data_IF_724255222863
#
_entry.id   IF_724255222863
#
_cell.length_a   1.000
_cell.length_b   1.000
_cell.length_c   1.000
_cell.angle_alpha   90.00
_cell.angle_beta   90.00
_cell.angle_gamma   90.00
#
_symmetry.space_group_name_H-M   'P 1'
#
loop_
_entity.id
_entity.type
_entity.pdbx_description
1 polymer ?
#
# COMPACT_ATOMS: atom_id res chain seq x y z
N UNK A 1 20.41 -18.71 6.03
CA UNK A 1 19.85 -18.28 5.37
C UNK A 1 19.78 -17.08 4.77
N UNK A 2 21.21 -16.53 3.51
CA UNK A 2 21.45 -15.04 3.26
C UNK A 2 20.36 -14.42 2.53
N UNK A 3 19.36 -13.78 3.36
CA UNK A 3 18.93 -12.29 2.28
C UNK A 3 19.20 -11.38 2.30
N UNK A 4 20.06 -10.85 0.74
CA UNK A 4 20.58 -9.82 0.35
C UNK A 4 20.01 -9.06 -0.25
N UNK A 5 19.30 -7.51 -0.10
CA UNK A 5 18.72 -6.67 -1.06
C UNK A 5 19.76 -6.17 -1.86
N UNK A 6 19.51 -6.75 -3.30
CA UNK A 6 20.90 -6.25 -4.22
C UNK A 6 19.79 -5.19 -5.21
N UNK A 7 20.76 -4.33 -5.62
CA UNK A 7 20.10 -3.23 -6.50
C UNK A 7 20.09 -3.83 -8.28
N UNK A 8 19.15 -4.44 -8.59
CA UNK A 8 18.57 -5.23 -9.65
C UNK A 8 18.36 -4.27 -11.06
N UNK A 9 19.06 -4.75 -11.73
CA UNK A 9 18.53 -4.19 -12.93
C UNK A 9 17.10 -3.72 -13.45
N UNK A 10 16.26 -2.82 -13.17
CA UNK A 10 16.76 -1.65 -13.80
C UNK A 10 17.15 -0.37 -13.00
N UNK A 11 18.35 -0.65 -11.85
CA UNK A 11 18.39 0.07 -10.33
C UNK A 11 17.31 0.15 -9.79
N UNK A 12 16.17 -0.59 -9.74
CA UNK A 12 15.16 -0.31 -8.68
C UNK A 12 14.95 -1.09 -7.60
N UNK A 13 14.69 -0.99 -6.69
CA UNK A 13 14.24 -1.72 -5.50
C UNK A 13 12.58 -2.11 -4.96
N UNK A 14 12.61 -3.06 -4.43
CA UNK A 14 13.22 -3.79 -3.97
C UNK A 14 13.39 -5.19 -4.58
N UNK A 15 14.33 -6.67 -4.71
CA UNK A 15 14.64 -7.06 -5.09
C UNK A 15 15.25 -8.13 -4.43
N UNK A 16 14.79 -9.63 -4.13
CA UNK A 16 14.96 -10.74 -3.35
C UNK A 16 15.64 -11.41 -4.43
N UNK A 17 17.08 -12.29 -3.55
CA UNK A 17 17.83 -13.01 -4.11
C UNK A 17 17.82 -14.48 -3.42
N UNK A 18 17.05 -15.61 -4.30
CA UNK A 18 16.45 -16.84 -3.06
C UNK A 18 16.72 -18.01 -3.93
N UNK A 19 17.58 -19.26 -3.78
CA UNK A 19 17.97 -20.26 -4.88
C UNK A 19 18.12 -19.86 -5.91
N UNK A 20 19.42 -19.01 -6.25
CA UNK A 20 19.73 -18.43 -7.07
C UNK A 20 18.85 -17.73 -8.45
N UNK A 21 17.45 -17.41 -7.53
CA UNK A 21 16.87 -17.04 -8.65
C UNK A 21 16.98 -15.78 -8.06
N UNK A 22 16.71 -13.97 -8.87
CA UNK A 22 16.58 -12.88 -8.75
C UNK A 22 15.03 -12.38 -8.82
N UNK A 23 13.88 -12.06 -7.79
CA UNK A 23 12.99 -11.62 -7.82
C UNK A 23 12.71 -10.07 -7.58
N UNK A 24 12.19 -9.41 -8.44
CA UNK A 24 12.29 -8.00 -8.62
C UNK A 24 10.77 -7.78 -8.26
N UNK A 25 10.27 -6.76 -8.95
CA UNK A 25 8.85 -6.51 -8.49
C UNK A 25 7.87 -6.78 -7.11
N UNK A 26 7.84 -5.48 -6.32
CA UNK A 26 6.97 -5.54 -5.01
C UNK A 26 6.26 -6.85 -4.76
N UNK A 27 5.15 -6.52 -5.76
CA UNK A 27 3.97 -7.62 -5.77
C UNK A 27 4.40 -8.79 -5.87
N UNK A 28 5.02 -9.28 -6.93
CA UNK A 28 5.84 -10.58 -7.12
C UNK A 28 6.63 -11.09 -5.76
N UNK A 29 7.38 -10.58 -5.37
CA UNK A 29 8.08 -10.37 -4.32
C UNK A 29 7.22 -10.70 -2.96
N UNK A 30 6.03 -10.09 -2.76
CA UNK A 30 4.95 -10.42 -1.42
C UNK A 30 4.52 -11.74 -1.68
N UNK A 31 4.09 -12.29 -2.92
CA UNK A 31 3.67 -13.31 -3.40
C UNK A 31 4.60 -15.00 -3.57
N UNK A 32 5.33 -14.25 -3.81
CA UNK A 32 7.07 -15.24 -3.65
C UNK A 32 7.22 -15.30 -2.32
N UNK A 33 7.31 -14.57 -1.53
CA UNK A 33 7.61 -14.86 0.33
C UNK A 33 6.16 -15.57 0.45
N UNK A 34 5.00 -15.72 0.67
CA UNK A 34 3.63 -15.88 0.98
C UNK A 34 3.99 -17.40 0.69
N UNK A 35 4.52 -18.04 -0.77
CA UNK A 35 4.99 -19.43 -1.41
C UNK A 35 5.59 -20.10 -0.81
N UNK A 36 6.81 -19.48 0.13
CA UNK A 36 8.33 -19.99 -0.35
C UNK A 36 9.20 -20.42 0.53
N UNK A 37 8.21 -19.53 2.12
CA UNK A 37 8.44 -19.46 3.20
C UNK A 37 7.63 -19.93 4.08
N UNK A 38 8.20 -19.88 5.28
CA UNK A 38 7.51 -20.84 6.60
C UNK A 38 6.42 -19.71 7.19
N UNK A 39 5.35 -19.36 7.95
CA UNK A 39 4.54 -18.73 8.38
C UNK A 39 2.99 -18.69 8.07
N UNK A 40 2.63 -17.94 8.77
CA UNK A 40 0.80 -17.46 8.37
C UNK A 40 0.79 -17.49 6.84
N UNK A 41 0.14 -18.14 6.51
CA UNK A 41 -0.74 -17.63 5.44
C UNK A 41 -1.20 -16.32 5.40
N UNK A 42 -0.79 -15.60 4.34
CA UNK A 42 -1.47 -14.05 3.81
C UNK A 42 -2.43 -14.27 2.64
N UNK A 43 -1.96 -15.01 2.07
CA UNK A 43 -3.28 -15.34 0.92
C UNK A 43 -4.40 -16.12 1.18
N UNK A 44 -6.04 -15.94 0.96
CA UNK A 44 -7.50 -16.52 1.09
C UNK A 44 -7.41 -17.66 0.76
N UNK A 45 -7.90 -18.71 1.36
CA UNK A 45 -8.63 -19.70 0.91
C UNK A 45 -9.67 -19.46 0.24
N UNK A 46 -10.62 -18.80 0.87
CA UNK A 46 -12.08 -18.42 0.00
C UNK A 46 -12.16 -17.53 -1.55
N UNK A 47 -12.74 -18.32 -2.04
CA UNK A 47 -12.99 -17.99 -3.95
C UNK A 47 -12.62 -16.21 -3.71
N UNK A 48 -14.32 -15.74 -3.01
CA UNK A 48 -14.40 -14.77 -2.89
C UNK A 48 -13.17 -13.64 -2.01
N UNK A 49 -12.63 -14.01 -1.92
CA UNK A 49 -11.64 -12.93 -0.95
C UNK A 49 -10.64 -13.11 -2.02
N UNK A 50 -10.44 -14.24 -2.53
CA UNK A 50 -9.24 -14.70 -3.93
C UNK A 50 -9.68 -13.31 -4.99
N UNK A 51 -10.76 -13.47 -5.71
CA UNK A 51 -10.86 -12.70 -6.63
C UNK A 51 -10.87 -11.36 -5.94
N UNK A 52 -11.34 -10.90 -4.92
CA UNK A 52 -11.25 -9.36 -4.72
C UNK A 52 -9.59 -9.31 -4.34
N UNK A 53 -8.59 -10.09 -3.46
CA UNK A 53 -7.50 -9.95 -3.93
C UNK A 53 -6.43 -9.85 -5.02
N UNK A 54 -7.42 -10.46 -6.18
CA UNK A 54 -6.91 -10.13 -7.51
C UNK A 54 -7.10 -9.28 -8.33
N UNK A 55 -8.23 -9.11 -7.72
CA UNK A 55 -9.18 -7.41 -8.69
C UNK A 55 -8.05 -6.06 -7.98
N UNK A 56 -7.56 -5.96 -6.47
CA UNK A 56 -6.99 -4.85 -5.26
C UNK A 56 -5.88 -4.63 -5.94
N UNK A 57 -4.90 -6.19 -6.11
CA UNK A 57 -3.89 -6.09 -6.62
C UNK A 57 -3.15 -5.76 -7.75
N UNK A 58 -4.15 -5.87 -8.72
CA UNK A 58 -4.26 -5.19 -10.26
C UNK A 58 -4.34 -3.86 -10.41
N UNK A 59 -5.33 -3.77 -9.08
CA UNK A 59 -5.85 -1.89 -9.19
C UNK A 59 -4.61 -1.27 -8.43
N UNK A 60 -3.81 -1.42 -7.75
CA UNK A 60 -2.99 -0.91 -6.70
C UNK A 60 -2.13 0.24 -7.41
N UNK A 61 -1.59 0.08 -8.85
CA UNK A 61 -0.77 0.75 -9.76
C UNK A 61 -1.66 1.97 -10.22
N UNK A 62 -3.06 2.02 -10.84
CA UNK A 62 -3.89 2.56 -10.81
C UNK A 62 -4.26 3.49 -9.77
N UNK A 63 -4.53 3.05 -8.49
CA UNK A 63 -4.85 3.90 -7.34
C UNK A 63 -3.55 5.07 -6.77
N UNK A 64 -1.88 4.26 -7.33
CA UNK A 64 -1.42 4.72 -6.86
C UNK A 64 -1.14 6.14 -8.13
N UNK A 65 -1.01 5.97 -9.57
CA UNK A 65 -1.24 7.06 -10.40
C UNK A 65 -2.04 7.90 -10.16
N UNK A 66 -3.55 7.65 -9.89
CA UNK A 66 -5.03 8.88 -9.37
C UNK A 66 -4.56 9.84 -8.32
N UNK A 67 -3.36 9.02 -7.51
CA UNK A 67 -3.05 9.25 -5.95
C UNK A 67 -1.89 10.50 -6.31
N UNK A 68 -1.26 9.96 -7.07
CA UNK A 68 0.45 10.55 -7.52
C UNK A 68 -0.27 12.22 -8.50
N UNK A 69 -1.13 11.69 -8.95
CA UNK A 69 -1.30 12.99 -10.25
C UNK A 69 -1.99 14.50 -9.49
N UNK A 70 -3.25 13.66 -8.70
CA UNK A 70 -3.50 14.71 -7.94
C UNK A 70 -2.92 15.73 -6.81
N UNK A 71 -1.66 14.91 -6.42
CA UNK A 71 -0.83 16.00 -6.01
C UNK A 71 0.21 16.71 -6.21
N UNK A 72 0.40 16.49 -6.96
CA UNK A 72 1.14 16.88 -8.35
C UNK A 72 0.42 17.58 -9.41
N UNK A 73 -0.79 17.79 -9.63
CA UNK A 73 -2.05 18.93 -10.03
C UNK A 73 -2.16 20.14 -9.41
N UNK A 74 -2.31 21.31 -9.99
CA UNK A 74 -2.84 22.67 -9.40
C UNK A 74 -3.97 22.69 -8.85
N UNK A 75 -4.36 23.24 -7.74
CA UNK A 75 -5.82 23.70 -7.10
C UNK A 75 -6.25 22.10 -6.35
N UNK A 76 -6.99 22.41 -6.39
CA UNK A 76 -8.51 20.78 -5.59
C UNK A 76 -7.79 19.64 -6.22
N UNK A 77 -7.67 18.32 -5.11
CA UNK A 77 -7.73 16.95 -5.85
C UNK A 77 -9.10 16.30 -6.56
N UNK A 78 -7.90 15.83 -7.73
CA UNK A 78 -9.14 15.46 -8.68
C UNK A 78 -10.23 14.46 -8.45
N UNK A 79 -10.62 14.43 -9.17
CA UNK A 79 -12.19 13.75 -9.42
C UNK A 79 -11.39 12.18 -9.08
N UNK A 80 -10.38 11.43 -10.08
CA UNK A 80 -10.15 10.40 -10.16
C UNK A 80 -9.38 9.97 -8.92
N UNK A 81 -8.88 10.95 -7.86
CA UNK A 81 -8.53 10.73 -6.71
C UNK A 81 -9.76 10.12 -5.83
N UNK A 82 -10.67 10.84 -6.13
CA UNK A 82 -11.46 11.00 -4.81
C UNK A 82 -12.23 9.39 -5.19
N UNK A 83 -12.47 9.19 -6.47
CA UNK A 83 -12.72 7.96 -6.98
C UNK A 83 -11.68 6.96 -6.74
N UNK A 84 -10.63 6.97 -6.45
CA UNK A 84 -9.55 6.18 -6.28
C UNK A 84 -10.03 5.67 -4.85
N UNK A 85 -10.20 6.11 -3.68
CA UNK A 85 -9.78 6.75 -2.40
C UNK A 85 -11.74 5.95 -1.71
N UNK A 86 -12.34 6.09 -2.72
CA UNK A 86 -14.08 5.91 -2.41
C UNK A 86 -13.89 4.24 -2.97
N UNK A 87 -13.39 4.12 -3.57
CA UNK A 87 -12.96 2.47 -4.32
C UNK A 87 -12.34 1.81 -2.88
N UNK A 88 -11.39 2.11 -2.41
CA UNK A 88 -10.56 2.00 -1.24
C UNK A 88 -11.72 1.66 -0.05
N UNK A 89 -12.07 2.36 0.11
CA UNK A 89 -13.48 2.90 1.22
C UNK A 89 -14.43 1.68 1.27
N UNK A 90 -15.15 1.38 0.23
CA UNK A 90 -15.71 0.53 -0.40
C UNK A 90 -15.30 -0.77 0.10
N UNK A 91 -14.17 -0.83 -0.67
CA UNK A 91 -13.36 -2.20 -0.62
C UNK A 91 -13.75 -2.84 0.58
N UNK A 92 -12.68 -1.89 1.33
CA UNK A 92 -12.97 -1.80 2.51
C UNK A 92 -14.08 -2.30 3.86
N UNK A 93 -14.98 -2.21 3.05
CA UNK A 93 -16.30 -2.25 3.72
C UNK A 93 -17.21 -3.62 3.60
N UNK A 94 -16.19 -4.48 2.92
CA UNK A 94 -16.78 -5.44 1.76
C UNK A 94 -16.81 -6.98 2.87
N UNK A 95 -16.32 -7.10 3.74
CA UNK A 95 -16.16 -7.98 4.98
C UNK A 95 -16.11 -7.77 6.07
N UNK A 96 -17.09 -8.11 7.03
CA UNK A 96 -17.26 -7.55 8.24
C UNK A 96 -16.55 -8.52 9.30
N UNK A 97 -15.46 -9.33 8.81
CA UNK A 97 -14.87 -10.38 9.79
C UNK A 97 -13.34 -9.66 10.40
N UNK A 98 -13.49 -8.42 10.10
CA UNK A 98 -12.17 -7.61 10.57
C UNK A 98 -12.06 -6.08 9.77
N UNK A 99 -10.89 -5.30 10.38
CA UNK A 99 -11.09 -4.25 9.36
C UNK A 99 -10.01 -4.12 8.14
N UNK A 100 -9.17 -5.12 7.71
CA UNK A 100 -8.35 -5.19 6.54
C UNK A 100 -9.14 -5.81 5.11
N UNK A 101 -8.75 -5.44 4.30
CA UNK A 101 -9.38 -5.65 2.56
C UNK A 101 -10.24 -6.70 2.44
N UNK A 102 -9.25 -7.72 3.14
CA UNK A 102 -9.91 -9.00 2.87
C UNK A 102 -10.83 -9.96 4.20
N UNK A 103 -10.77 -8.62 5.26
CA UNK A 103 -11.58 -8.80 6.62
C UNK A 103 -10.11 -9.51 7.53
N UNK A 104 -9.76 -10.33 7.21
CA UNK A 104 -8.10 -10.62 8.13
C UNK A 104 -7.35 -9.84 7.03
N UNK A 105 -5.90 -9.64 7.79
CA UNK A 105 -4.80 -9.24 7.19
C UNK A 105 -4.10 -10.08 6.49
N UNK A 106 -3.67 -9.31 4.76
CA UNK A 106 -3.55 -10.27 4.04
C UNK A 106 -2.75 -9.28 3.26
N UNK A 107 -2.11 -9.84 2.10
CA UNK A 107 -1.07 -9.58 0.77
C UNK A 107 -1.52 -8.28 0.49
N UNK A 108 -3.05 -7.97 0.42
CA UNK A 108 -4.05 -6.80 -0.31
C UNK A 108 -3.38 -5.71 0.79
N UNK A 109 -3.14 -5.72 2.11
CA UNK A 109 -3.06 -4.47 3.39
C UNK A 109 -1.71 -4.27 3.51
N UNK A 110 -0.66 -5.43 2.80
CA UNK A 110 1.11 -5.11 2.69
C UNK A 110 1.08 -4.01 1.66
N UNK A 111 0.24 -4.40 0.86
CA UNK A 111 0.47 -3.66 -1.02
C UNK A 111 -0.08 -2.21 -0.39
N UNK A 112 -0.84 -1.80 0.11
CA UNK A 112 -1.78 -0.82 0.24
C UNK A 112 -1.08 -0.08 1.20
N UNK A 113 -0.83 -0.26 2.51
CA UNK A 113 -0.25 -0.03 3.50
C UNK A 113 0.33 1.50 3.35
N UNK A 114 1.60 1.02 2.26
CA UNK A 114 2.65 2.35 2.26
C UNK A 114 2.12 3.22 1.63
N UNK A 115 1.38 2.96 0.95
CA UNK A 115 0.88 4.26 0.27
C UNK A 115 -0.31 4.86 0.73
N UNK A 116 -1.17 4.23 1.20
CA UNK A 116 -2.09 4.98 2.47
C UNK A 116 -1.67 5.79 3.35
N UNK A 117 -0.81 5.49 4.16
CA UNK A 117 0.61 6.24 4.84
C UNK A 117 0.97 7.39 3.90
N UNK A 118 1.89 7.12 2.84
CA UNK A 118 2.47 7.93 2.98
C UNK A 118 1.66 9.38 1.85
N UNK A 119 0.32 8.74 1.63
CA UNK A 119 -0.52 9.69 1.11
C UNK A 119 -1.50 10.59 1.83
N UNK A 120 -1.55 10.25 3.12
CA UNK A 120 -2.42 10.72 4.17
C UNK A 120 -1.21 11.96 4.46
N UNK A 121 -0.09 11.55 4.81
CA UNK A 121 1.02 12.49 5.06
C UNK A 121 1.11 13.42 4.07
N UNK A 122 1.47 13.09 2.78
CA UNK A 122 1.66 14.11 1.40
C UNK A 122 0.46 15.02 1.26
N UNK A 123 -0.79 14.37 1.67
CA UNK A 123 -1.95 15.19 0.89
C UNK A 123 -2.62 16.34 2.05
N UNK A 124 -2.33 15.88 3.25
CA UNK A 124 -2.49 16.62 4.42
C UNK A 124 -1.54 17.79 4.23
N UNK A 125 -0.30 17.20 4.24
CA UNK A 125 0.57 18.73 3.97
C UNK A 125 0.78 19.76 3.14
N UNK A 126 0.43 19.07 1.74
CA UNK A 126 0.77 19.49 0.69
C UNK A 126 -0.34 20.25 -0.05
N UNK A 127 -1.13 19.96 -0.06
CA UNK A 127 -2.72 20.12 -0.62
C UNK A 127 -4.01 20.84 0.45
N UNK A 128 -3.50 20.77 1.65
CA UNK A 128 -4.49 20.82 3.12
C UNK A 128 -5.87 20.07 3.02
N UNK A 129 -5.44 18.50 2.66
CA UNK A 129 -7.07 18.14 2.59
C UNK A 129 -6.14 16.23 2.97
N UNK A 130 -7.54 16.18 3.91
CA UNK A 130 -7.43 14.63 4.43
C UNK A 130 -8.13 13.27 3.82
N UNK A 131 -7.54 12.53 3.07
CA UNK A 131 -7.93 11.33 2.02
C UNK A 131 -8.93 10.90 2.87
N UNK A 132 -8.91 10.82 4.17
CA UNK A 132 -9.94 10.15 5.28
C UNK A 132 -10.75 10.54 5.66
N UNK A 133 -11.29 11.88 5.57
CA UNK A 133 -12.69 12.80 5.76
C UNK A 133 -13.99 12.04 4.90
N UNK A 134 -14.76 11.75 5.55
CA UNK A 134 -15.98 10.77 5.29
C UNK A 134 -15.75 9.31 4.88
N UNK A 135 -14.71 8.50 5.21
CA UNK A 135 -13.89 7.03 5.16
C UNK A 135 -13.73 6.52 6.29
N UNK A 136 -14.84 6.21 6.77
CA UNK A 136 -14.36 5.87 7.83
C UNK A 136 -13.80 4.09 7.88
N UNK A 137 -13.78 3.38 7.22
CA UNK A 137 -13.34 1.97 6.88
C UNK A 137 -11.98 2.44 6.95
N UNK A 138 -11.28 3.51 6.10
CA UNK A 138 -9.94 3.72 5.82
C UNK A 138 -9.63 4.12 6.91
N UNK A 139 -10.24 4.85 7.62
CA UNK A 139 -9.67 5.46 9.31
C UNK A 139 -9.09 4.13 10.19
N UNK A 140 -10.42 3.50 9.78
CA UNK A 140 -10.31 2.08 11.01
C UNK A 140 -9.02 1.17 10.32
N UNK A 141 -8.79 1.11 9.17
CA UNK A 141 -7.60 0.27 8.71
C UNK A 141 -6.49 0.94 9.33
N UNK A 142 -6.45 2.04 9.12
CA UNK A 142 -4.95 3.22 9.49
C UNK A 142 -4.76 2.72 10.76
N UNK A 143 -5.38 3.13 11.60
CA UNK A 143 -5.63 2.59 13.07
C UNK A 143 -5.33 1.44 12.94
N UNK A 144 -5.51 -0.01 12.71
CA UNK A 144 -5.14 -1.01 12.61
C UNK A 144 -4.09 -1.44 12.44
N UNK A 145 -3.33 -1.22 11.56
CA UNK A 145 -2.40 -1.24 10.61
C UNK A 145 -1.36 -1.13 11.40
N UNK A 146 -1.79 0.47 12.01
CA UNK A 146 -0.26 1.24 12.87
C UNK A 146 -0.39 0.42 14.10
N UNK A 147 -1.62 -0.22 14.43
CA UNK A 147 -1.26 -1.17 16.07
C UNK A 147 -0.35 -2.77 15.45
N UNK A 148 -0.19 -3.05 14.39
CA UNK A 148 1.05 -3.70 13.73
C UNK A 148 1.99 -3.61 14.28
N UNK A 149 3.10 -3.73 14.95
CA UNK A 149 4.62 -3.90 15.85
C UNK A 149 5.35 -3.89 14.73
N UNK A 150 4.93 -4.76 14.13
CA UNK A 150 6.04 -5.16 12.84
C UNK A 150 6.01 -3.67 11.54
N UNK A 151 4.43 -3.84 11.37
CA UNK A 151 4.29 -2.32 10.64
C UNK A 151 4.90 -1.42 10.47
N UNK A 152 4.60 -0.87 12.25
CA UNK A 152 5.26 0.18 12.50
C UNK A 152 6.71 0.77 12.51
N UNK A 153 7.68 -0.63 13.19
CA UNK A 153 9.08 -0.57 12.79
C UNK A 153 9.58 -0.28 11.14
N UNK A 154 8.41 -0.38 10.14
CA UNK A 154 9.04 0.06 8.46
C UNK A 154 8.66 1.48 8.18
N UNK A 155 7.96 1.63 8.85
CA UNK A 155 7.54 3.30 8.84
C UNK A 155 8.54 4.47 8.73
N UNK A 156 8.99 4.97 8.15
CA UNK A 156 9.61 6.36 7.86
C UNK A 156 9.49 7.29 9.14
N UNK A 157 10.09 8.39 9.61
CA UNK A 157 9.62 9.42 9.65
C UNK A 157 9.21 10.45 9.29
N UNK A 158 7.78 10.73 9.54
CA UNK A 158 6.90 11.56 8.67
C UNK A 158 7.44 12.60 7.68
N UNK A 159 8.28 13.12 8.39
CA UNK A 159 8.75 14.53 8.57
C UNK A 159 10.02 14.62 7.28
N UNK A 160 10.96 13.70 7.40
CA UNK A 160 11.97 13.47 6.64
C UNK A 160 11.26 12.74 5.33
N UNK A 161 10.04 11.63 5.81
CA UNK A 161 9.63 10.96 4.46
C UNK A 161 8.81 12.31 3.47
N UNK A 162 7.85 13.64 4.09
CA UNK A 162 7.99 14.77 3.75
C UNK A 162 8.70 15.21 2.71
N UNK A 163 9.88 15.47 3.34
CA UNK A 163 10.58 16.86 2.84
C UNK A 163 11.80 15.86 2.01
N UNK A 164 12.01 14.43 1.62
CA UNK A 164 12.20 13.81 0.71
C UNK A 164 11.44 14.13 -0.58
N UNK A 165 10.10 13.80 -0.44
CA UNK A 165 9.05 13.65 -1.24
C UNK A 165 8.62 15.20 -2.08
N UNK A 166 8.88 16.46 -1.34
CA UNK A 166 8.74 18.04 -1.33
C UNK A 166 10.00 18.27 -2.49
N UNK A 167 11.53 17.37 -2.31
CA UNK A 167 12.55 17.69 -3.08
C UNK A 167 12.25 17.10 -3.96
N UNK A 168 11.80 15.77 -4.01
CA UNK A 168 11.45 15.30 -5.65
C UNK A 168 10.36 15.81 -6.52
N UNK A 169 9.22 16.55 -5.71
CA UNK A 169 8.23 17.33 -6.84
C UNK A 169 9.19 18.50 -7.14
N UNK A 170 9.73 19.42 -6.40
CA UNK A 170 10.02 20.49 -6.85
C UNK A 170 9.13 21.95 -6.01
N UNK A 171 8.85 21.42 -4.96
CA UNK A 171 8.01 22.18 -4.19
C UNK A 171 8.32 22.44 -2.31
#
# INVERSE_FOLDING_TARGET
MSVKMLLFFPNKVPCLEHNNKMIGESLDLIKYIDSNFEGPKLSPDDPEKQGLAEELLAYSDTFNQAMMSALTAKGAVTADAEAALDKIEVSLSKFDDGPFFLGQFSLVDIAYAPFVDGFQVFFTNIKNYDPTAGRPNMQKFIKEMNGIAVYAQTKHDPQELLALTKKKLGI
#
